data_IF_752000424505
#
_entry.id   IF_752000424505
#
_cell.length_a   1.000
_cell.length_b   1.000
_cell.length_c   1.000
_cell.angle_alpha   90.00
_cell.angle_beta   90.00
_cell.angle_gamma   90.00
#
_symmetry.space_group_name_H-M   'P 1'
#
loop_
_entity.id
_entity.type
_entity.pdbx_description
1 polymer ?
#
# COMPACT_ATOMS: atom_id res chain seq x y z
N UNK A 1 -11.96 2.77 9.92
CA UNK A 1 -11.99 1.72 9.84
C UNK A 1 -11.94 0.01 9.15
N UNK A 2 -12.17 0.63 7.83
CA UNK A 2 -11.97 0.01 6.80
C UNK A 2 -11.18 0.81 5.46
N UNK A 3 -10.49 0.10 4.89
CA UNK A 3 -9.42 0.17 3.86
C UNK A 3 -9.58 -1.06 2.92
N UNK A 4 -10.02 -0.44 1.56
CA UNK A 4 -10.10 -1.87 0.28
C UNK A 4 -9.32 -1.58 -0.50
N UNK A 5 -8.64 -2.07 -1.23
CA UNK A 5 -7.63 -1.43 -2.78
C UNK A 5 -8.88 -2.25 -3.66
N UNK A 6 -8.53 -1.91 -5.02
CA UNK A 6 -8.91 -2.39 -5.95
C UNK A 6 -8.27 -2.95 -7.37
N UNK A 7 -7.91 -3.92 -8.02
CA UNK A 7 -6.95 -4.50 -9.10
C UNK A 7 -8.03 -4.49 -10.09
N UNK A 8 -8.67 -3.81 -11.34
CA UNK A 8 -9.35 -3.79 -12.53
C UNK A 8 -8.66 -5.02 -13.45
N UNK A 9 -9.26 -6.18 -13.27
CA UNK A 9 -9.06 -7.39 -14.31
C UNK A 9 -9.77 -8.15 -15.26
N UNK A 10 -9.09 -8.21 -16.62
CA UNK A 10 -9.74 -8.69 -17.50
C UNK A 10 -10.41 -9.80 -17.47
N UNK A 11 -11.78 -9.61 -17.82
CA UNK A 11 -13.37 -10.98 -17.57
C UNK A 11 -14.12 -10.48 -16.80
N UNK A 12 -13.68 -9.30 -15.87
CA UNK A 12 -15.31 -8.49 -15.12
C UNK A 12 -15.46 -7.38 -16.03
N UNK A 13 -16.75 -7.15 -17.17
CA UNK A 13 -17.24 -6.62 -17.72
C UNK A 13 -16.61 -5.17 -18.40
N UNK A 14 -15.07 -4.85 -18.15
CA UNK A 14 -14.41 -3.62 -18.84
C UNK A 14 -13.25 -4.45 -19.44
N UNK A 15 -13.36 -4.48 -20.54
CA UNK A 15 -11.68 -4.32 -21.02
C UNK A 15 -10.70 -3.63 -20.24
N UNK A 16 -9.73 -4.50 -20.02
CA UNK A 16 -8.33 -3.64 -19.78
C UNK A 16 -7.74 -2.46 -20.75
N UNK A 17 -8.10 -1.51 -19.96
CA UNK A 17 -7.01 -0.36 -20.52
C UNK A 17 -6.56 0.16 -19.73
N UNK A 18 -4.96 0.56 -20.97
CA UNK A 18 -3.84 0.81 -20.20
C UNK A 18 -4.02 2.10 -19.07
N UNK A 19 -5.18 2.75 -19.20
CA UNK A 19 -5.31 3.95 -18.51
C UNK A 19 -6.40 3.37 -17.30
N UNK A 20 -6.22 2.15 -17.35
CA UNK A 20 -6.90 1.82 -15.81
C UNK A 20 -6.32 2.04 -14.64
N UNK A 21 -7.58 2.36 -13.49
CA UNK A 21 -6.47 2.82 -12.10
C UNK A 21 -7.31 1.97 -10.97
N UNK A 22 -5.66 1.82 -10.36
CA UNK A 22 -6.62 0.90 -9.36
C UNK A 22 -6.96 2.22 -8.12
N UNK A 23 -8.15 1.58 -7.73
CA UNK A 23 -8.72 2.01 -5.95
C UNK A 23 -8.43 1.88 -4.65
N UNK A 24 -8.66 2.92 -4.35
CA UNK A 24 -8.49 3.24 -2.59
C UNK A 24 -10.20 3.85 -2.50
N UNK A 25 -10.95 2.61 -1.42
CA UNK A 25 -11.88 3.16 -0.63
C UNK A 25 -11.78 2.64 0.80
N UNK A 26 -11.80 3.95 1.30
CA UNK A 26 -11.90 3.50 3.12
C UNK A 26 -13.50 4.42 3.92
N UNK A 27 -13.29 3.60 4.66
CA UNK A 27 -14.44 4.09 5.63
C UNK A 27 -13.83 4.46 6.98
N UNK A 28 -14.12 5.39 7.43
CA UNK A 28 -14.10 5.72 8.84
C UNK A 28 -14.80 5.37 9.77
N UNK A 29 -14.30 5.33 11.19
CA UNK A 29 -15.08 4.53 12.13
C UNK A 29 -16.97 5.10 11.91
N UNK A 30 -17.81 4.24 11.38
CA UNK A 30 -18.97 4.61 11.80
C UNK A 30 -19.31 5.38 10.60
N UNK A 31 -19.00 5.70 10.06
CA UNK A 31 -18.98 6.68 8.44
C UNK A 31 -19.47 5.98 7.42
N UNK A 32 -20.10 6.84 6.67
CA UNK A 32 -20.00 6.05 4.78
C UNK A 32 -18.92 5.75 4.57
N UNK A 33 -19.31 4.55 3.49
CA UNK A 33 -17.97 4.31 2.69
C UNK A 33 -17.58 4.73 1.49
N UNK A 34 -16.72 5.63 1.14
CA UNK A 34 -15.93 6.26 -0.01
C UNK A 34 -15.20 5.97 -0.63
N UNK A 35 -14.93 6.16 -2.09
CA UNK A 35 -13.35 6.20 -3.28
C UNK A 35 -13.09 7.44 -2.60
N UNK A 36 -11.89 7.39 -2.67
CA UNK A 36 -10.36 8.52 -2.71
C UNK A 36 -10.71 9.33 -3.88
N UNK A 37 -11.07 10.36 -4.29
CA UNK A 37 -10.80 11.22 -5.54
C UNK A 37 -9.99 12.46 -5.87
N UNK A 38 -9.35 12.65 -4.70
CA UNK A 38 -7.97 14.12 -4.59
C UNK A 38 -6.67 13.21 -4.22
N UNK A 39 -5.56 13.96 -4.16
CA UNK A 39 -5.47 15.03 -5.38
C UNK A 39 -5.35 14.00 -6.53
N UNK A 40 -6.19 14.61 -7.60
CA UNK A 40 -5.87 13.68 -9.34
C UNK A 40 -4.73 13.62 -9.48
N UNK A 41 -3.50 14.40 -9.45
CA UNK A 41 -2.44 13.44 -9.97
C UNK A 41 -1.42 12.71 -9.46
N UNK A 42 -1.82 12.13 -7.79
CA UNK A 42 -1.35 11.01 -7.22
C UNK A 42 -2.55 10.06 -7.50
N UNK A 43 -3.76 9.85 -8.09
CA UNK A 43 -4.34 9.23 -8.51
C UNK A 43 -4.41 8.68 -9.81
N UNK A 44 -3.94 9.43 -10.90
CA UNK A 44 -3.40 9.16 -12.13
C UNK A 44 -1.71 8.29 -12.32
N UNK A 45 -1.20 8.41 -11.22
CA UNK A 45 -0.21 7.32 -10.71
C UNK A 45 -0.24 6.21 -10.30
N UNK A 46 -1.28 5.86 -9.77
CA UNK A 46 -1.96 4.30 -9.29
C UNK A 46 -2.27 3.11 -10.51
N UNK A 47 -1.98 3.53 -11.51
CA UNK A 47 -1.79 2.52 -12.65
C UNK A 47 -2.22 1.32 -12.28
N UNK A 48 -3.36 0.60 -13.24
CA UNK A 48 -3.73 -0.58 -12.95
C UNK A 48 -3.87 -0.80 -11.47
N UNK A 49 -3.36 -1.67 -11.17
CA UNK A 49 -3.65 -2.18 -9.70
C UNK A 49 -2.75 -1.74 -8.25
N UNK A 50 -4.10 -1.16 -7.06
CA UNK A 50 -3.96 -0.85 -6.14
C UNK A 50 -3.64 -2.22 -5.37
N UNK A 51 -2.67 -2.94 -5.15
CA UNK A 51 -2.25 -4.60 -4.75
C UNK A 51 -2.24 -5.18 -3.21
N UNK A 52 -1.91 -4.45 -2.18
CA UNK A 52 -1.70 -4.34 -0.87
C UNK A 52 -1.86 -2.85 -0.33
N UNK A 53 -2.42 -3.51 0.98
CA UNK A 53 -3.13 -2.54 2.31
C UNK A 53 -2.66 -2.72 3.71
N UNK A 54 -1.90 -1.63 3.97
CA UNK A 54 -2.10 -1.99 5.48
C UNK A 54 -2.33 -0.72 6.08
N UNK A 55 -2.95 -0.63 7.62
CA UNK A 55 -3.45 0.12 8.29
C UNK A 55 -2.52 -0.01 10.01
N UNK A 56 -1.56 1.65 9.53
CA UNK A 56 -1.16 2.10 10.70
C UNK A 56 -2.13 2.85 11.98
N UNK A 57 -2.92 1.83 13.35
CA UNK A 57 -3.86 2.36 14.10
C UNK A 57 -3.73 3.49 14.64
N UNK A 58 -2.59 3.86 15.46
CA UNK A 58 -1.81 4.87 16.09
C UNK A 58 -2.01 6.00 15.37
N UNK A 59 -1.68 5.86 14.41
CA UNK A 59 -1.83 7.58 13.27
C UNK A 59 -2.91 7.37 12.66
N UNK A 60 -3.70 6.41 12.34
CA UNK A 60 -4.91 6.49 11.30
C UNK A 60 -3.72 6.22 9.58
N UNK A 61 -3.22 5.56 9.74
CA UNK A 61 -2.68 5.97 8.32
C UNK A 61 -3.02 4.61 7.48
N UNK A 62 -3.10 4.67 6.24
CA UNK A 62 -3.56 3.89 5.16
C UNK A 62 -2.18 3.69 4.35
N UNK A 63 -1.40 2.51 4.83
CA UNK A 63 -0.57 2.28 3.32
C UNK A 63 -0.66 1.86 1.82
N UNK A 64 -0.90 1.88 1.13
CA UNK A 64 -1.51 1.38 -0.37
C UNK A 64 -0.16 1.24 -1.32
N UNK A 65 0.13 0.01 -1.97
CA UNK A 65 1.45 -0.40 -2.70
C UNK A 65 0.50 -0.41 -4.28
N UNK A 66 1.40 0.65 -5.34
CA UNK A 66 0.70 0.53 -6.51
C UNK A 66 1.93 -0.18 -7.58
N UNK A 67 1.93 -1.17 -8.14
CA UNK A 67 2.95 -1.42 -8.62
C UNK A 67 3.61 -0.73 -10.04
N UNK A 68 2.59 -0.72 -10.61
CA UNK A 68 3.34 -0.19 -12.27
C UNK A 68 3.06 1.71 -12.33
N UNK A 69 2.32 2.07 -10.49
CA UNK A 69 2.93 3.36 -10.78
C UNK A 69 3.82 3.61 -10.14
N UNK A 70 5.06 2.86 -9.90
CA UNK A 70 5.77 2.80 -9.16
C UNK A 70 5.64 3.58 -7.91
N UNK A 71 4.91 3.63 -7.12
CA UNK A 71 4.34 4.64 -5.76
C UNK A 71 3.62 3.93 -4.37
N UNK A 72 4.33 4.14 -3.43
CA UNK A 72 3.18 4.06 -2.13
C UNK A 72 2.09 4.94 -2.02
N UNK A 73 1.25 5.10 -1.79
CA UNK A 73 0.49 6.32 -1.10
C UNK A 73 -0.14 5.68 0.06
N UNK A 74 -0.27 6.84 0.70
CA UNK A 74 -0.63 7.24 2.29
C UNK A 74 -1.83 8.21 2.22
N UNK A 75 -2.90 7.64 3.09
CA UNK A 75 -3.66 8.34 3.47
C UNK A 75 -4.24 8.17 4.70
N UNK A 76 -5.16 9.23 5.56
CA UNK A 76 -5.58 9.30 6.43
C UNK A 76 -7.01 8.58 6.59
N UNK A 77 -6.89 7.55 7.58
CA UNK A 77 -8.32 6.49 7.52
C UNK A 77 -9.38 7.38 7.92
N UNK A 78 -9.51 8.45 8.99
CA UNK A 78 -10.39 9.17 9.22
C UNK A 78 -11.19 10.42 8.63
N UNK A 79 -10.35 11.05 8.58
CA UNK A 79 -10.47 12.14 8.17
C UNK A 79 -10.56 12.01 5.98
N UNK A 80 -10.49 10.84 5.73
CA UNK A 80 -10.49 10.65 4.21
C UNK A 80 -9.94 11.35 3.18
N UNK A 81 -8.21 11.89 3.94
CA UNK A 81 -7.64 13.00 3.24
C UNK A 81 -6.07 12.05 2.60
N UNK A 82 -5.19 12.56 1.87
CA UNK A 82 -3.71 12.14 1.37
C UNK A 82 -3.43 12.61 2.32
N UNK A 83 -2.22 11.82 2.84
CA UNK A 83 -1.53 12.26 3.77
C UNK A 83 0.32 12.28 2.82
N UNK A 84 0.59 11.49 2.15
CA UNK A 84 1.54 11.85 1.58
C UNK A 84 2.26 10.50 -0.01
N UNK A 85 2.69 10.59 -0.35
CA UNK A 85 3.56 9.17 -1.27
C UNK A 85 5.02 8.96 -0.67
N UNK A 86 5.52 8.00 -1.35
CA UNK A 86 6.49 7.73 -1.50
C UNK A 86 6.69 6.88 -2.91
N UNK A 87 7.78 7.68 -3.59
CA UNK A 87 8.33 6.88 -5.07
C UNK A 87 8.88 5.80 -4.70
N UNK A 88 9.05 4.35 -5.36
CA UNK A 88 9.67 3.53 -4.93
C UNK A 88 9.36 2.22 -6.16
N UNK A 89 10.57 1.90 -6.50
CA UNK A 89 10.12 0.83 -7.94
C UNK A 89 9.41 0.02 -7.78
N UNK A 90 7.89 -0.43 -8.19
CA UNK A 90 7.65 -1.77 -7.93
C UNK A 90 7.10 -2.30 -6.69
N UNK A 91 6.41 -1.56 -5.95
CA UNK A 91 6.00 -1.70 -4.34
C UNK A 91 4.95 -3.09 -4.74
N UNK A 92 4.96 -3.82 -3.69
CA UNK A 92 3.98 -5.12 -3.99
C UNK A 92 3.32 -5.47 -2.52
N UNK A 93 4.04 -6.16 -1.64
CA UNK A 93 3.59 -6.10 -0.36
C UNK A 93 3.77 -4.84 1.11
N UNK A 94 2.65 -5.02 1.41
CA UNK A 94 3.08 -4.07 2.89
C UNK A 94 2.72 -4.53 3.75
N UNK A 95 2.90 -4.76 5.11
CA UNK A 95 2.62 -5.04 6.43
C UNK A 95 2.91 -4.17 7.62
N UNK A 96 2.95 -4.16 8.69
CA UNK A 96 3.52 -3.54 9.93
C UNK A 96 4.45 -4.35 10.41
N UNK A 97 5.60 -4.09 10.95
CA UNK A 97 6.66 -4.55 11.77
C UNK A 97 6.13 -5.28 12.79
N UNK A 98 6.45 -6.32 13.77
CA UNK A 98 5.96 -6.64 14.67
C UNK A 98 5.31 -5.92 15.31
N UNK A 99 6.06 -5.19 16.20
CA UNK A 99 6.48 -3.98 17.02
C UNK A 99 4.83 -2.71 17.30
N UNK A 100 5.03 -3.13 15.41
CA UNK A 100 3.62 -1.88 15.11
C UNK A 100 4.24 -0.12 14.72
N UNK A 101 5.71 -0.11 14.61
CA UNK A 101 6.57 0.87 14.79
C UNK A 101 6.85 1.30 13.19
N UNK A 102 6.42 0.64 12.63
CA UNK A 102 7.03 1.05 11.20
C UNK A 102 6.20 0.11 10.15
N UNK A 103 6.18 1.13 8.86
CA UNK A 103 5.55 -0.48 7.57
C UNK A 103 6.75 -1.13 7.34
N UNK A 104 6.05 -2.24 6.77
CA UNK A 104 7.37 -2.56 5.77
C UNK A 104 6.58 -2.73 4.55
N UNK A 105 7.72 -2.99 3.34
CA UNK A 105 7.11 -2.78 1.72
C UNK A 105 8.46 -3.43 1.24
N UNK A 106 7.53 -4.06 0.38
CA UNK A 106 8.36 -4.89 -0.69
C UNK A 106 8.49 -4.72 -1.89
N UNK A 107 9.48 -4.15 -2.66
CA UNK A 107 9.73 -3.54 -3.48
C UNK A 107 10.78 -4.05 -4.71
N UNK A 108 11.08 -2.91 -5.58
CA UNK A 108 11.92 -3.48 -6.58
C UNK A 108 11.54 -4.61 -7.61
N UNK A 109 12.40 -5.49 -8.27
CA UNK A 109 12.13 -6.54 -8.91
C UNK A 109 11.94 -7.72 -7.79
N UNK A 110 11.47 -7.34 -6.44
CA UNK A 110 11.31 -8.24 -5.44
C UNK A 110 12.67 -8.25 -4.45
N UNK A 111 13.66 -7.54 -4.60
CA UNK A 111 14.89 -7.64 -3.98
C UNK A 111 15.35 -6.48 -2.94
N UNK A 112 14.46 -5.70 -2.52
CA UNK A 112 14.83 -4.92 -1.55
C UNK A 112 13.37 -5.09 -0.46
N UNK A 113 13.61 -4.82 1.28
CA UNK A 113 12.63 -4.71 1.94
C UNK A 113 12.55 -3.20 3.01
N UNK A 114 11.78 -2.37 2.35
CA UNK A 114 11.69 -0.71 3.07
C UNK A 114 10.90 -0.93 4.03
N UNK A 115 11.32 -0.41 5.15
CA UNK A 115 11.29 0.12 6.57
C UNK A 115 10.59 1.21 6.25
N UNK A 116 9.34 1.85 6.60
CA UNK A 116 8.90 3.21 6.38
C UNK A 116 8.23 4.10 7.48
N UNK A 117 8.57 5.01 8.38
CA UNK A 117 7.66 5.39 9.57
C UNK A 117 6.66 5.81 8.87
N UNK A 118 5.60 5.86 9.73
CA UNK A 118 3.92 6.26 9.24
C UNK A 118 3.75 7.24 10.12
N UNK A 119 4.81 7.82 10.54
CA UNK A 119 4.58 9.35 11.07
C UNK A 119 5.19 10.39 10.15
N UNK A 120 6.08 10.18 9.32
CA UNK A 120 6.79 10.91 8.81
C UNK A 120 6.32 10.59 6.56
N UNK A 121 6.27 9.40 7.00
CA UNK A 121 6.23 8.58 5.51
C UNK A 121 7.68 8.52 4.57
N UNK A 122 8.67 8.76 5.39
CA UNK A 122 9.74 8.01 4.65
C UNK A 122 10.32 7.44 5.24
N UNK A 123 11.43 6.63 4.66
CA UNK A 123 12.23 5.06 4.44
C UNK A 123 12.97 5.40 5.16
N UNK A 124 13.07 4.46 6.40
CA UNK A 124 13.87 5.19 7.67
C UNK A 124 15.04 3.42 7.46
N UNK A 125 14.75 2.84 7.00
CA UNK A 125 15.90 1.50 6.42
C UNK A 125 15.34 0.96 4.94
N UNK A 126 16.52 0.22 4.79
CA UNK A 126 15.96 -0.78 3.28
C UNK A 126 17.27 -1.90 3.00
N UNK A 127 16.49 -3.23 3.21
CA UNK A 127 17.09 -4.15 3.32
C UNK A 127 17.28 -4.58 2.21
N UNK A 128 18.51 -5.50 1.61
CA UNK A 128 18.42 -6.12 0.11
C UNK A 128 17.96 -7.64 0.79
N UNK A 129 17.09 -8.34 -0.22
CA UNK A 129 16.68 -9.83 -0.05
C UNK A 129 17.80 -10.52 -0.86
N UNK A 130 18.20 -11.69 -0.16
CA UNK A 130 18.90 -12.28 -1.62
C UNK A 130 18.42 -13.69 -2.20
N UNK A 131 16.76 -13.80 -2.07
CA UNK A 131 16.28 -14.53 -2.05
C UNK A 131 15.00 -13.78 -3.78
N UNK A 132 15.58 -14.31 -4.73
CA UNK A 132 15.20 -14.11 -5.99
C UNK A 132 13.54 -14.16 -6.26
N UNK A 133 12.97 -15.02 -5.15
CA UNK A 133 11.19 -15.30 -5.40
C UNK A 133 10.41 -14.85 -4.12
N UNK A 134 11.52 -14.02 -3.32
CA UNK A 134 10.75 -12.89 -2.42
C UNK A 134 10.25 -11.38 -2.74
N UNK A 135 8.98 -11.95 -3.90
CA UNK A 135 8.27 -10.53 -4.83
C UNK A 135 6.80 -10.69 -4.31
N UNK A 136 6.85 -11.35 -2.88
CA UNK A 136 5.03 -11.40 -2.27
C UNK A 136 3.96 -10.51 -2.41
N UNK A 137 3.21 -10.01 -2.56
CA UNK A 137 2.18 -8.91 -2.53
C UNK A 137 1.57 -8.97 -1.09
N UNK A 138 1.57 -9.93 -0.07
CA UNK A 138 1.66 -10.69 0.50
C UNK A 138 2.22 -10.98 1.78
N UNK A 139 2.60 -9.94 2.76
CA UNK A 139 3.81 -9.61 3.86
C UNK A 139 2.95 -10.25 5.47
N UNK A 140 2.98 -11.24 5.89
CA UNK A 140 2.72 -11.57 7.08
C UNK A 140 3.93 -11.68 8.09
N UNK A 141 3.49 -10.92 9.08
CA UNK A 141 4.31 -10.97 10.29
C UNK A 141 3.86 -11.31 11.46
N UNK A 142 4.31 -12.69 12.04
CA UNK A 142 3.67 -12.78 13.16
C UNK A 142 5.24 -13.16 14.66
N UNK A 143 4.89 -13.32 15.63
CA UNK A 143 5.72 -13.89 16.52
C UNK A 143 5.98 -15.45 16.44
N UNK A 144 6.41 -16.32 15.83
CA UNK A 144 5.86 -17.81 16.59
C UNK A 144 6.79 -18.19 18.27
N UNK A 145 5.83 -18.84 19.16
CA UNK A 145 6.26 -19.34 20.33
C UNK A 145 7.33 -19.84 20.23
N UNK A 146 8.46 -19.45 20.93
CA UNK A 146 9.55 -20.68 21.31
C UNK A 146 9.12 -21.90 21.98
N UNK A 147 9.33 -22.94 21.32
CA UNK A 147 9.08 -24.43 21.40
C UNK A 147 9.44 -25.03 23.17
#
# INVERSE_FOLDING_TARGET
DLAVVSAPRKGMMFERNVNDLGGVTLRPKNGAVFSVQEPAGILKRMLRESLSVAIHEPTSTVGVTNPEGDIVTFWHLLEGRFLGSLDVQGPRGIALTLDGQEFLVTHGKGRSLSFVSPETLEIVDTRELTDPVLTGSHIVVHNLPMG
#
